data_IF_158218259232
#
_entry.id   IF_158218259232
#
_cell.length_a   1.000
_cell.length_b   1.000
_cell.length_c   1.000
_cell.angle_alpha   90.00
_cell.angle_beta   90.00
_cell.angle_gamma   90.00
#
_symmetry.space_group_name_H-M   'P 1'
#
loop_
_entity.id
_entity.type
_entity.pdbx_description
1 polymer ?
2 non-polymer ?
3 water ?
#
# COMPACT_ATOMS: atom_id res chain seq x y z
N UNK A 11 17.94 10.73 -12.62
CA UNK A 11 16.64 11.32 -12.34
C UNK A 11 16.58 12.77 -12.85
N UNK A 12 15.38 13.20 -13.22
CA UNK A 12 15.20 14.59 -13.63
C UNK A 12 15.44 15.55 -12.49
N UNK A 13 16.33 16.52 -12.71
CA UNK A 13 16.60 17.56 -11.72
C UNK A 13 15.71 18.76 -12.03
N UNK A 14 14.93 19.20 -11.04
CA UNK A 14 13.97 20.28 -11.16
C UNK A 14 14.52 21.51 -10.47
N UNK A 15 14.44 22.66 -11.11
CA UNK A 15 14.92 23.86 -10.43
C UNK A 15 13.91 24.30 -9.37
N UNK A 16 14.37 24.78 -8.22
CA UNK A 16 13.44 25.21 -7.15
C UNK A 16 12.43 26.26 -7.57
N UNK A 17 12.77 27.14 -8.51
CA UNK A 17 11.83 28.17 -8.95
C UNK A 17 10.60 27.59 -9.61
N UNK A 18 10.66 26.32 -10.03
CA UNK A 18 9.53 25.67 -10.67
C UNK A 18 8.53 25.10 -9.67
N UNK A 19 8.87 25.09 -8.37
CA UNK A 19 8.08 24.38 -7.36
C UNK A 19 7.47 25.40 -6.41
N UNK A 20 6.16 25.32 -6.21
CA UNK A 20 5.46 26.13 -5.21
C UNK A 20 4.80 25.19 -4.21
N UNK A 21 5.31 25.17 -2.97
CA UNK A 21 4.66 24.43 -1.89
C UNK A 21 3.45 25.23 -1.38
N UNK A 22 2.28 24.58 -1.33
CA UNK A 22 1.04 25.28 -0.97
C UNK A 22 0.44 24.88 0.37
N UNK A 23 0.53 23.62 0.78
CA UNK A 23 -0.13 23.18 2.00
C UNK A 23 0.58 21.95 2.51
N UNK A 24 0.81 21.89 3.81
CA UNK A 24 1.36 20.69 4.42
C UNK A 24 0.27 19.62 4.43
N UNK A 25 0.62 18.43 3.95
CA UNK A 25 -0.29 17.29 4.00
C UNK A 25 0.26 16.14 4.82
N UNK A 26 1.52 16.21 5.21
CA UNK A 26 2.12 15.19 6.02
C UNK A 26 3.37 15.78 6.64
N UNK A 27 3.70 15.33 7.83
CA UNK A 27 4.87 15.89 8.47
C UNK A 27 5.58 14.81 9.24
N UNK A 28 6.89 14.97 9.33
CA UNK A 28 7.72 14.19 10.20
C UNK A 28 8.76 15.10 10.82
N UNK A 29 9.67 14.49 11.57
CA UNK A 29 10.69 15.27 12.25
C UNK A 29 11.70 15.87 11.27
N UNK A 30 11.97 15.18 10.16
CA UNK A 30 13.08 15.55 9.29
C UNK A 30 12.64 16.14 7.96
N UNK A 31 11.34 16.41 7.81
CA UNK A 31 10.84 17.02 6.60
C UNK A 31 9.34 16.93 6.62
N UNK A 32 8.74 17.46 5.56
CA UNK A 32 7.29 17.43 5.42
C UNK A 32 6.94 17.01 4.00
N UNK A 33 5.68 16.63 3.85
CA UNK A 33 5.07 16.39 2.55
C UNK A 33 4.08 17.51 2.31
N UNK A 34 4.18 18.14 1.15
CA UNK A 34 3.28 19.24 0.77
C UNK A 34 2.50 18.87 -0.49
N UNK A 35 1.31 19.43 -0.61
CA UNK A 35 0.70 19.60 -1.93
C UNK A 35 1.22 20.91 -2.51
N UNK A 36 1.47 20.91 -3.79
CA UNK A 36 1.95 22.10 -4.44
C UNK A 36 1.78 22.03 -5.94
N UNK A 37 2.46 22.95 -6.63
CA UNK A 37 2.37 23.04 -8.09
C UNK A 37 3.76 23.03 -8.69
N UNK A 38 3.86 22.48 -9.89
CA UNK A 38 5.10 22.36 -10.65
C UNK A 38 4.90 23.05 -12.00
N UNK A 39 5.78 24.00 -12.33
CA UNK A 39 5.74 24.71 -13.60
C UNK A 39 7.03 24.37 -14.34
N UNK A 40 6.94 23.51 -15.35
CA UNK A 40 8.16 23.10 -16.07
C UNK A 40 8.56 24.08 -17.18
N UNK A 41 7.59 24.59 -17.94
CA UNK A 41 7.89 25.40 -19.11
C UNK A 41 6.94 26.58 -19.16
N UNK A 42 7.35 27.60 -19.92
CA UNK A 42 6.57 28.84 -19.98
C UNK A 42 5.20 28.60 -20.58
N UNK A 43 5.09 27.67 -21.52
CA UNK A 43 3.90 27.52 -22.32
C UNK A 43 2.86 26.58 -21.77
N UNK A 44 3.23 25.74 -20.81
CA UNK A 44 2.32 24.76 -20.24
C UNK A 44 1.89 25.18 -18.84
N UNK A 45 0.63 24.91 -18.53
CA UNK A 45 0.05 25.26 -17.24
C UNK A 45 0.69 24.40 -16.14
N UNK A 46 0.80 25.00 -14.95
CA UNK A 46 1.30 24.30 -13.78
C UNK A 46 0.48 23.03 -13.55
N UNK A 47 1.13 22.00 -13.00
CA UNK A 47 0.45 20.76 -12.66
C UNK A 47 0.55 20.52 -11.15
N UNK A 48 -0.49 20.00 -10.53
CA UNK A 48 -0.40 19.70 -9.08
C UNK A 48 0.58 18.56 -8.82
N UNK A 49 1.33 18.68 -7.72
CA UNK A 49 2.34 17.69 -7.35
C UNK A 49 2.32 17.53 -5.85
N UNK A 50 2.87 16.41 -5.38
CA UNK A 50 3.28 16.27 -4.00
C UNK A 50 4.78 16.48 -3.89
N UNK A 51 5.20 17.08 -2.79
CA UNK A 51 6.60 17.48 -2.62
C UNK A 51 7.04 17.05 -1.23
N UNK A 52 8.15 16.30 -1.16
CA UNK A 52 8.65 15.86 0.15
C UNK A 52 10.02 16.50 0.34
N UNK A 53 10.26 17.09 1.52
CA UNK A 53 11.51 17.77 1.79
C UNK A 53 12.37 16.99 2.77
N UNK A 54 13.66 17.35 2.78
CA UNK A 54 14.63 16.86 3.75
C UNK A 54 15.32 18.07 4.39
N UNK A 55 15.14 18.25 5.70
CA UNK A 55 15.61 19.45 6.39
C UNK A 55 17.14 19.45 6.60
N UNK A 56 17.68 20.67 6.77
CA UNK A 56 19.11 20.85 6.92
C UNK A 56 19.62 20.13 8.15
N UNK A 57 20.85 19.65 8.05
CA UNK A 57 21.48 18.87 9.10
C UNK A 57 21.29 17.39 8.93
N UNK A 58 20.66 16.95 7.83
CA UNK A 58 20.44 15.55 7.60
C UNK A 58 21.77 14.82 7.58
N UNK A 59 21.73 13.58 8.05
CA UNK A 59 22.89 12.74 8.07
C UNK A 59 23.14 12.10 6.70
N UNK A 60 24.33 11.51 6.54
CA UNK A 60 24.62 10.75 5.34
C UNK A 60 23.58 9.66 5.09
N UNK A 61 23.25 8.88 6.12
CA UNK A 61 22.23 7.83 5.97
C UNK A 61 20.90 8.42 5.56
N UNK A 62 20.52 9.56 6.13
CA UNK A 62 19.25 10.17 5.76
C UNK A 62 19.26 10.60 4.30
N UNK A 63 20.38 11.13 3.81
CA UNK A 63 20.46 11.55 2.42
C UNK A 63 20.38 10.34 1.51
N UNK A 64 21.14 9.30 1.83
CA UNK A 64 21.13 8.08 1.03
C UNK A 64 19.72 7.48 0.98
N UNK A 65 19.03 7.44 2.12
CA UNK A 65 17.68 6.87 2.15
C UNK A 65 16.70 7.76 1.40
N UNK A 66 16.81 9.08 1.58
CA UNK A 66 15.87 10.01 0.96
C UNK A 66 15.98 9.99 -0.55
N UNK A 67 17.18 10.25 -1.06
CA UNK A 67 17.38 10.21 -2.50
C UNK A 67 17.23 8.80 -3.05
N UNK A 68 17.44 7.79 -2.20
CA UNK A 68 17.31 6.42 -2.64
C UNK A 68 15.88 6.05 -2.95
N UNK A 69 14.92 6.65 -2.23
CA UNK A 69 13.51 6.44 -2.55
C UNK A 69 13.21 6.98 -3.92
N UNK A 70 13.71 8.18 -4.21
CA UNK A 70 13.54 8.75 -5.55
C UNK A 70 14.21 7.89 -6.60
N UNK A 71 15.42 7.42 -6.33
CA UNK A 71 16.12 6.57 -7.29
C UNK A 71 15.35 5.31 -7.64
N UNK A 72 14.77 4.66 -6.62
CA UNK A 72 13.97 3.46 -6.86
C UNK A 72 12.74 3.80 -7.68
N UNK A 73 12.04 4.87 -7.30
CA UNK A 73 10.82 5.25 -8.00
C UNK A 73 11.11 5.58 -9.46
N UNK A 74 12.25 6.23 -9.73
CA UNK A 74 12.65 6.57 -11.09
C UNK A 74 12.96 5.36 -11.95
N UNK A 75 13.18 4.20 -11.37
CA UNK A 75 13.37 3.00 -12.17
C UNK A 75 12.06 2.36 -12.60
N UNK A 76 10.91 2.85 -12.12
CA UNK A 76 9.63 2.21 -12.37
C UNK A 76 8.80 3.07 -13.32
N UNK A 77 8.05 2.40 -14.16
CA UNK A 77 7.10 3.04 -15.06
C UNK A 77 5.88 2.14 -15.19
N UNK A 78 4.90 2.36 -14.33
CA UNK A 78 3.71 1.52 -14.30
C UNK A 78 2.55 2.36 -13.79
N UNK A 79 1.36 2.14 -14.36
CA UNK A 79 0.13 2.84 -13.99
C UNK A 79 -0.17 2.78 -12.51
N UNK A 80 0.17 1.65 -11.85
CA UNK A 80 -0.18 1.44 -10.45
C UNK A 80 1.00 1.63 -9.51
N UNK A 81 1.99 2.42 -9.93
CA UNK A 81 3.13 2.76 -9.10
C UNK A 81 3.31 4.28 -9.15
N UNK A 82 3.41 4.92 -7.97
CA UNK A 82 3.51 6.38 -7.93
C UNK A 82 4.63 6.86 -8.85
N UNK A 83 4.30 7.86 -9.66
CA UNK A 83 5.23 8.41 -10.66
C UNK A 83 6.05 9.56 -10.08
N UNK A 84 7.37 9.50 -10.30
CA UNK A 84 8.30 10.57 -9.95
C UNK A 84 8.33 11.67 -11.02
N UNK A 85 8.14 12.92 -10.62
CA UNK A 85 8.42 14.04 -11.51
C UNK A 85 9.89 14.38 -11.54
N UNK A 86 10.53 14.43 -10.38
CA UNK A 86 11.96 14.69 -10.35
C UNK A 86 12.37 15.07 -8.94
N UNK A 87 13.61 15.57 -8.82
CA UNK A 87 14.18 15.88 -7.52
C UNK A 87 14.84 17.24 -7.57
N UNK A 88 14.89 17.89 -6.43
CA UNK A 88 15.82 18.99 -6.18
C UNK A 88 16.93 18.42 -5.33
N UNK A 89 18.12 18.24 -5.93
CA UNK A 89 19.30 17.78 -5.22
C UNK A 89 20.45 18.77 -5.24
N UNK A 90 20.48 19.71 -6.19
CA UNK A 90 21.56 20.68 -6.37
C UNK A 90 21.40 21.90 -5.47
N UNK A 91 20.28 22.02 -4.77
CA UNK A 91 19.97 23.15 -3.92
C UNK A 91 19.37 22.58 -2.65
N UNK A 92 19.41 23.38 -1.58
CA UNK A 92 18.86 22.96 -0.30
C UNK A 92 17.66 23.87 0.01
N UNK A 93 16.58 23.33 0.60
CA UNK A 93 16.44 21.93 1.00
C UNK A 93 16.21 21.03 -0.19
N UNK A 94 16.64 19.79 -0.07
CA UNK A 94 16.39 18.84 -1.13
C UNK A 94 14.93 18.42 -1.10
N UNK A 95 14.41 18.05 -2.27
CA UNK A 95 13.01 17.71 -2.41
C UNK A 95 12.85 16.56 -3.38
N UNK A 96 11.78 15.79 -3.17
CA UNK A 96 11.31 14.81 -4.14
C UNK A 96 9.91 15.23 -4.56
N UNK A 97 9.67 15.24 -5.87
CA UNK A 97 8.41 15.70 -6.44
C UNK A 97 7.76 14.55 -7.19
N UNK A 98 6.50 14.25 -6.84
CA UNK A 98 5.76 13.19 -7.51
C UNK A 98 4.43 13.72 -8.00
N UNK A 99 3.75 12.89 -8.78
CA UNK A 99 2.35 13.16 -9.07
C UNK A 99 1.59 13.31 -7.75
N UNK A 100 0.50 14.08 -7.79
CA UNK A 100 -0.36 14.32 -6.65
C UNK A 100 -1.60 13.43 -6.71
N UNK A 101 -1.80 12.62 -5.68
CA UNK A 101 -2.91 11.68 -5.63
C UNK A 101 -3.99 12.36 -4.79
N UNK A 102 -5.08 12.75 -5.46
CA UNK A 102 -6.03 13.69 -4.85
C UNK A 102 -6.80 13.11 -3.67
N UNK A 103 -6.97 11.78 -3.61
CA UNK A 103 -7.75 11.15 -2.55
C UNK A 103 -6.89 10.59 -1.43
N UNK A 104 -5.57 10.78 -1.48
CA UNK A 104 -4.74 10.44 -0.33
C UNK A 104 -4.61 8.94 -0.11
N UNK A 105 -4.27 8.61 1.13
CA UNK A 105 -3.99 7.22 1.50
C UNK A 105 -5.25 6.38 1.49
N UNK A 106 -5.14 5.13 1.00
CA UNK A 106 -6.31 4.29 0.81
C UNK A 106 -6.99 3.93 2.13
N UNK A 107 -6.24 3.70 3.21
CA UNK A 107 -6.86 3.33 4.48
C UNK A 107 -7.82 4.41 4.99
N UNK A 108 -7.34 5.64 5.02
CA UNK A 108 -8.15 6.76 5.49
C UNK A 108 -9.29 7.04 4.51
N UNK A 109 -9.03 6.93 3.22
CA UNK A 109 -10.05 7.12 2.20
C UNK A 109 -11.21 6.17 2.41
N UNK A 110 -10.94 4.89 2.57
CA UNK A 110 -12.00 3.92 2.75
C UNK A 110 -12.80 4.22 4.01
N UNK A 111 -12.11 4.55 5.10
CA UNK A 111 -12.81 4.80 6.37
C UNK A 111 -13.68 6.04 6.30
N UNK A 112 -13.35 6.96 5.43
CA UNK A 112 -14.10 8.19 5.26
C UNK A 112 -15.19 8.06 4.21
N UNK A 113 -15.29 6.94 3.53
CA UNK A 113 -16.22 6.70 2.42
C UNK A 113 -16.97 5.41 2.63
N UNK A 114 -17.24 5.07 3.90
CA UNK A 114 -17.76 3.75 4.24
C UNK A 114 -19.04 3.46 3.47
N UNK A 115 -19.09 2.35 2.79
CA UNK A 115 -20.27 1.92 2.07
C UNK A 115 -20.56 2.63 0.76
N UNK A 116 -19.67 3.49 0.26
CA UNK A 116 -20.01 4.35 -0.87
C UNK A 116 -19.70 3.75 -2.21
N UNK A 117 -19.05 2.59 -2.28
CA UNK A 117 -18.62 2.03 -3.56
C UNK A 117 -19.33 0.73 -3.87
N UNK A 118 -19.36 0.35 -5.14
CA UNK A 118 -19.86 -0.95 -5.47
C UNK A 118 -18.79 -2.00 -5.23
N UNK A 119 -19.24 -3.24 -5.08
CA UNK A 119 -18.27 -4.34 -4.98
C UNK A 119 -17.34 -4.34 -6.17
N UNK A 120 -17.86 -4.08 -7.37
CA UNK A 120 -17.01 -4.08 -8.55
C UNK A 120 -15.95 -2.98 -8.45
N UNK A 121 -16.29 -1.79 -7.95
CA UNK A 121 -15.27 -0.78 -7.73
C UNK A 121 -14.22 -1.22 -6.72
N UNK A 122 -14.61 -1.82 -5.61
CA UNK A 122 -13.64 -2.30 -4.63
C UNK A 122 -12.69 -3.32 -5.25
N UNK A 123 -13.25 -4.28 -6.00
CA UNK A 123 -12.40 -5.29 -6.63
C UNK A 123 -11.47 -4.67 -7.66
N UNK A 124 -11.95 -3.63 -8.38
CA UNK A 124 -11.07 -2.93 -9.29
C UNK A 124 -9.89 -2.28 -8.60
N UNK A 125 -10.09 -1.74 -7.40
CA UNK A 125 -8.98 -1.22 -6.62
C UNK A 125 -7.95 -2.31 -6.35
N UNK A 126 -8.43 -3.46 -5.95
CA UNK A 126 -7.54 -4.58 -5.69
C UNK A 126 -6.79 -5.03 -6.91
N UNK A 127 -7.44 -5.04 -8.08
CA UNK A 127 -6.75 -5.43 -9.30
C UNK A 127 -5.63 -4.44 -9.62
N UNK A 128 -5.85 -3.16 -9.39
CA UNK A 128 -4.80 -2.17 -9.66
C UNK A 128 -3.62 -2.37 -8.72
N UNK A 129 -3.91 -2.55 -7.43
CA UNK A 129 -2.82 -2.81 -6.48
C UNK A 129 -2.05 -4.06 -6.89
N UNK A 130 -2.78 -5.14 -7.21
CA UNK A 130 -2.14 -6.39 -7.61
C UNK A 130 -1.27 -6.21 -8.84
N UNK A 131 -1.72 -5.40 -9.83
CA UNK A 131 -0.90 -5.17 -11.02
C UNK A 131 0.37 -4.41 -10.67
N UNK A 132 0.27 -3.44 -9.81
CA UNK A 132 1.48 -2.75 -9.35
C UNK A 132 2.43 -3.68 -8.64
N UNK A 133 1.89 -4.54 -7.76
CA UNK A 133 2.73 -5.52 -7.04
C UNK A 133 3.33 -6.55 -7.97
N UNK A 134 2.58 -7.03 -8.98
CA UNK A 134 3.17 -7.95 -9.96
C UNK A 134 4.37 -7.31 -10.64
N UNK A 135 4.22 -6.04 -11.02
CA UNK A 135 5.33 -5.31 -11.63
C UNK A 135 6.52 -5.23 -10.67
N UNK A 136 6.28 -4.83 -9.41
CA UNK A 136 7.40 -4.72 -8.47
C UNK A 136 8.09 -6.07 -8.27
N UNK A 137 7.30 -7.12 -8.05
CA UNK A 137 7.89 -8.45 -7.83
C UNK A 137 8.71 -8.88 -9.04
N UNK A 138 8.20 -8.63 -10.25
CA UNK A 138 8.93 -8.98 -11.48
C UNK A 138 10.20 -8.19 -11.65
N UNK A 139 10.19 -6.94 -11.15
CA UNK A 139 11.39 -6.08 -11.12
C UNK A 139 12.31 -6.45 -9.94
N UNK A 140 12.02 -7.52 -9.21
CA UNK A 140 12.84 -7.94 -8.07
C UNK A 140 12.88 -6.88 -6.96
N UNK A 141 11.73 -6.25 -6.71
CA UNK A 141 11.60 -5.28 -5.63
C UNK A 141 10.61 -5.86 -4.62
N UNK A 142 11.08 -6.08 -3.40
CA UNK A 142 10.26 -6.57 -2.28
C UNK A 142 9.85 -5.36 -1.46
N UNK A 143 8.54 -5.19 -1.26
CA UNK A 143 8.05 -3.97 -0.64
C UNK A 143 8.27 -3.95 0.88
N UNK A 144 7.90 -5.04 1.55
CA UNK A 144 8.00 -5.23 3.00
C UNK A 144 6.94 -4.54 3.82
N UNK A 145 6.26 -3.53 3.27
CA UNK A 145 5.29 -2.77 4.06
C UNK A 145 4.01 -2.55 3.26
N UNK A 146 3.53 -3.57 2.55
CA UNK A 146 2.33 -3.43 1.74
C UNK A 146 1.13 -3.43 2.69
N UNK A 147 0.32 -2.37 2.62
CA UNK A 147 -0.77 -2.11 3.54
C UNK A 147 -1.57 -0.96 2.92
N UNK A 148 -2.85 -0.87 3.22
CA UNK A 148 -3.65 0.22 2.65
C UNK A 148 -3.08 1.60 2.94
N UNK A 149 -2.45 1.78 4.13
CA UNK A 149 -1.86 3.07 4.45
C UNK A 149 -0.76 3.48 3.47
N UNK A 150 -0.19 2.53 2.73
CA UNK A 150 0.89 2.82 1.78
C UNK A 150 0.44 2.75 0.34
N UNK A 151 -0.86 2.78 0.09
CA UNK A 151 -1.42 2.87 -1.24
C UNK A 151 -2.05 4.27 -1.33
N UNK A 152 -1.88 4.92 -2.45
CA UNK A 152 -2.46 6.23 -2.69
C UNK A 152 -3.55 6.14 -3.76
N UNK A 153 -4.53 7.04 -3.73
CA UNK A 153 -5.72 6.96 -4.58
C UNK A 153 -5.90 8.28 -5.33
N UNK A 154 -6.08 8.21 -6.65
CA UNK A 154 -6.32 9.44 -7.41
C UNK A 154 -7.81 9.66 -7.70
N UNK A 155 -8.11 10.74 -8.45
CA UNK A 155 -9.50 11.11 -8.77
C UNK A 155 -10.14 10.22 -9.79
N UNK A 156 -9.41 9.27 -10.38
CA UNK A 156 -10.01 8.21 -11.17
C UNK A 156 -10.17 6.91 -10.38
N UNK A 157 -10.01 6.95 -9.06
CA UNK A 157 -10.08 5.77 -8.21
C UNK A 157 -8.90 4.81 -8.43
N UNK A 158 -7.89 5.23 -9.16
CA UNK A 158 -6.74 4.37 -9.39
C UNK A 158 -5.89 4.33 -8.14
N UNK A 159 -5.55 3.11 -7.73
CA UNK A 159 -4.73 2.85 -6.56
C UNK A 159 -3.29 2.57 -6.98
N UNK A 160 -2.36 3.27 -6.35
CA UNK A 160 -0.94 3.15 -6.72
C UNK A 160 -0.13 2.81 -5.47
N UNK A 161 0.79 1.84 -5.65
CA UNK A 161 1.68 1.50 -4.56
C UNK A 161 2.68 2.61 -4.36
N UNK A 162 2.98 2.89 -3.10
CA UNK A 162 3.93 3.93 -2.72
C UNK A 162 4.78 3.44 -1.56
N UNK A 163 5.71 4.28 -1.11
CA UNK A 163 6.58 4.05 0.05
C UNK A 163 7.68 3.07 -0.24
N UNK A 164 8.75 3.58 -0.84
CA UNK A 164 9.84 2.78 -1.36
C UNK A 164 11.15 3.06 -0.63
N UNK A 165 12.05 2.08 -0.66
CA UNK A 165 13.34 2.23 0.00
C UNK A 165 13.79 0.90 0.55
N UNK A 166 15.05 0.86 0.95
CA UNK A 166 15.63 -0.41 1.39
C UNK A 166 15.36 -0.69 2.85
N UNK A 167 15.48 0.34 3.67
CA UNK A 167 15.36 0.23 5.14
C UNK A 167 14.59 1.38 5.74
N UNK A 168 14.48 2.51 5.05
CA UNK A 168 13.70 3.62 5.58
C UNK A 168 12.21 3.29 5.69
N UNK A 169 11.72 2.32 4.92
CA UNK A 169 10.27 2.08 4.87
C UNK A 169 9.76 1.61 6.22
N UNK A 170 10.36 0.56 6.75
CA UNK A 170 9.94 0.06 8.05
C UNK A 170 10.37 0.97 9.19
N UNK A 171 11.54 1.62 9.05
CA UNK A 171 11.95 2.58 10.07
C UNK A 171 10.94 3.72 10.24
N UNK A 172 10.41 4.24 9.14
CA UNK A 172 9.58 5.44 9.17
C UNK A 172 8.12 5.16 9.51
N UNK A 173 7.65 3.91 9.41
CA UNK A 173 6.23 3.60 9.58
C UNK A 173 5.94 3.37 11.05
N UNK A 174 5.12 4.19 11.72
CA UNK A 174 4.83 3.92 13.15
C UNK A 174 4.06 2.63 13.40
N UNK A 175 3.39 2.07 12.40
CA UNK A 175 2.78 0.76 12.58
C UNK A 175 3.81 -0.35 12.70
N UNK A 176 5.03 -0.12 12.26
CA UNK A 176 6.06 -1.13 12.38
C UNK A 176 6.64 -0.97 13.77
N UNK A 177 6.53 -2.02 14.58
CA UNK A 177 6.93 -1.98 15.98
C UNK A 177 8.11 -2.90 16.25
N UNK A 178 8.87 -2.56 17.29
CA UNK A 178 10.01 -3.37 17.66
C UNK A 178 9.52 -4.66 18.28
N UNK A 179 10.09 -5.77 17.83
CA UNK A 179 9.70 -7.10 18.23
C UNK A 179 10.70 -7.61 19.26
N UNK A 180 10.30 -8.69 19.94
CA UNK A 180 11.17 -9.33 20.90
C UNK A 180 12.54 -9.65 20.31
N UNK A 181 12.58 -10.01 19.02
CA UNK A 181 13.81 -10.37 18.32
C UNK A 181 14.62 -9.17 17.87
N UNK A 182 14.08 -7.95 17.93
CA UNK A 182 14.83 -6.75 17.62
C UNK A 182 14.47 -6.09 16.30
N UNK A 183 13.79 -6.79 15.39
CA UNK A 183 13.36 -6.18 14.15
C UNK A 183 12.13 -5.31 14.33
N UNK A 184 11.91 -4.40 13.38
CA UNK A 184 10.80 -3.43 13.44
C UNK A 184 9.86 -3.74 12.28
N UNK A 185 8.68 -4.29 12.57
CA UNK A 185 7.81 -4.77 11.49
C UNK A 185 6.36 -4.49 11.86
N UNK A 186 5.50 -4.35 10.85
CA UNK A 186 4.06 -4.13 11.08
C UNK A 186 3.36 -5.47 11.21
N UNK A 187 3.27 -5.93 12.44
CA UNK A 187 2.99 -7.34 12.67
C UNK A 187 1.74 -7.81 11.94
N UNK A 188 0.62 -7.08 12.04
CA UNK A 188 -0.67 -7.52 11.49
C UNK A 188 -0.71 -7.68 9.98
N UNK A 189 0.29 -7.07 9.31
CA UNK A 189 0.39 -7.15 7.85
C UNK A 189 1.46 -8.13 7.40
N UNK A 190 2.26 -8.71 8.30
CA UNK A 190 3.50 -9.37 7.90
C UNK A 190 3.36 -10.88 7.92
N UNK A 191 3.96 -11.55 6.92
CA UNK A 191 3.89 -12.97 6.81
C UNK A 191 4.66 -13.62 7.98
N UNK A 192 4.29 -14.86 8.32
CA UNK A 192 4.96 -15.53 9.44
C UNK A 192 6.47 -15.68 9.28
N UNK A 193 6.96 -16.01 8.07
CA UNK A 193 8.41 -16.18 7.94
C UNK A 193 9.15 -14.86 8.10
N UNK A 194 8.51 -13.75 7.76
CA UNK A 194 9.14 -12.46 7.92
C UNK A 194 9.17 -12.08 9.39
N UNK A 195 8.10 -12.34 10.13
CA UNK A 195 8.11 -12.16 11.58
C UNK A 195 9.16 -13.05 12.23
N UNK A 196 9.11 -14.33 11.92
CA UNK A 196 9.93 -15.28 12.68
C UNK A 196 11.42 -15.19 12.34
N UNK A 197 11.77 -15.03 11.07
CA UNK A 197 13.21 -15.11 10.76
C UNK A 197 13.65 -14.07 9.75
N UNK A 198 12.85 -13.02 9.55
CA UNK A 198 13.28 -11.87 8.77
C UNK A 198 13.35 -12.17 7.28
N UNK A 199 12.64 -13.18 6.82
CA UNK A 199 12.61 -13.51 5.40
C UNK A 199 11.50 -12.71 4.74
N UNK A 200 11.90 -11.71 3.99
CA UNK A 200 10.98 -10.85 3.22
C UNK A 200 11.20 -11.15 1.76
N UNK A 201 10.14 -11.60 1.09
CA UNK A 201 10.19 -11.90 -0.33
C UNK A 201 8.90 -11.43 -0.98
N UNK A 202 8.80 -11.58 -2.29
CA UNK A 202 7.52 -11.29 -2.90
C UNK A 202 6.39 -12.17 -2.37
N UNK A 203 6.71 -13.35 -1.85
CA UNK A 203 5.66 -14.19 -1.26
C UNK A 203 5.20 -13.68 0.11
N UNK A 204 6.07 -13.05 0.87
CA UNK A 204 5.60 -12.34 2.05
C UNK A 204 4.76 -11.13 1.67
N UNK A 205 5.12 -10.44 0.57
CA UNK A 205 4.26 -9.38 0.07
C UNK A 205 2.90 -9.91 -0.36
N UNK A 206 2.80 -11.17 -0.84
CA UNK A 206 1.51 -11.74 -1.16
C UNK A 206 0.65 -11.88 0.08
N UNK A 207 1.24 -12.34 1.21
CA UNK A 207 0.48 -12.40 2.47
C UNK A 207 -0.08 -11.02 2.78
N UNK A 208 0.78 -10.02 2.70
CA UNK A 208 0.37 -8.63 2.98
C UNK A 208 -0.76 -8.22 2.06
N UNK A 209 -0.65 -8.57 0.77
CA UNK A 209 -1.72 -8.28 -0.18
C UNK A 209 -3.05 -8.86 0.27
N UNK A 210 -3.04 -10.10 0.79
CA UNK A 210 -4.28 -10.65 1.30
C UNK A 210 -4.87 -9.81 2.42
N UNK A 211 -4.00 -9.28 3.30
CA UNK A 211 -4.48 -8.34 4.32
C UNK A 211 -5.05 -7.08 3.69
N UNK A 212 -4.39 -6.53 2.67
CA UNK A 212 -4.95 -5.36 1.98
C UNK A 212 -6.30 -5.70 1.36
N UNK A 213 -6.48 -6.91 0.80
CA UNK A 213 -7.79 -7.27 0.27
C UNK A 213 -8.86 -7.16 1.36
N UNK A 214 -8.53 -7.65 2.56
CA UNK A 214 -9.45 -7.56 3.68
C UNK A 214 -9.69 -6.12 4.11
N UNK A 215 -8.64 -5.31 4.14
CA UNK A 215 -8.82 -3.88 4.40
C UNK A 215 -9.78 -3.25 3.41
N UNK A 216 -9.62 -3.51 2.12
CA UNK A 216 -10.49 -2.88 1.12
C UNK A 216 -11.93 -3.33 1.28
N UNK A 217 -12.14 -4.64 1.43
CA UNK A 217 -13.52 -5.15 1.45
C UNK A 217 -14.28 -4.79 2.73
N UNK A 218 -13.56 -4.40 3.78
CA UNK A 218 -14.14 -3.93 5.04
C UNK A 218 -14.16 -2.41 5.16
N UNK A 219 -13.81 -1.67 4.10
CA UNK A 219 -13.72 -0.21 4.20
C UNK A 219 -12.78 0.22 5.32
N UNK A 220 -11.64 -0.46 5.39
CA UNK A 220 -10.58 0.02 6.26
C UNK A 220 -10.71 -0.39 7.70
N UNK A 221 -11.30 -1.53 7.99
CA UNK A 221 -11.23 -2.01 9.36
C UNK A 221 -9.80 -2.33 9.74
N UNK A 222 -9.51 -2.25 11.01
CA UNK A 222 -8.20 -2.60 11.51
C UNK A 222 -8.08 -4.12 11.58
N UNK A 223 -7.08 -4.72 10.91
CA UNK A 223 -6.97 -6.18 10.90
C UNK A 223 -6.85 -6.70 12.33
N UNK A 224 -7.62 -7.75 12.61
CA UNK A 224 -7.62 -8.45 13.90
C UNK A 224 -8.18 -7.55 14.99
N UNK A 225 -8.78 -6.40 14.64
CA UNK A 225 -9.49 -5.53 15.61
C UNK A 225 -8.56 -5.25 16.78
N UNK A 226 -8.98 -5.47 18.02
CA UNK A 226 -8.20 -5.05 19.18
C UNK A 226 -7.17 -6.08 19.64
N UNK A 227 -7.04 -7.23 18.97
CA UNK A 227 -6.03 -8.19 19.42
C UNK A 227 -4.66 -7.53 19.43
N UNK A 228 -3.87 -7.82 20.47
CA UNK A 228 -2.53 -7.25 20.54
C UNK A 228 -1.65 -7.92 19.48
N UNK A 229 -0.47 -7.33 19.26
CA UNK A 229 0.48 -7.95 18.32
C UNK A 229 0.83 -9.39 18.70
N UNK A 230 1.07 -9.66 20.00
CA UNK A 230 1.38 -11.03 20.39
C UNK A 230 0.20 -11.95 20.17
N UNK A 231 -1.00 -11.48 20.45
CA UNK A 231 -2.17 -12.29 20.24
C UNK A 231 -2.43 -12.57 18.75
N UNK A 232 -2.10 -11.61 17.86
CA UNK A 232 -2.20 -11.88 16.41
C UNK A 232 -1.25 -12.99 16.01
N UNK A 233 -0.01 -12.89 16.43
CA UNK A 233 0.92 -13.94 16.09
C UNK A 233 0.47 -15.31 16.60
N UNK A 234 -0.03 -15.36 17.83
CA UNK A 234 -0.47 -16.63 18.39
C UNK A 234 -1.64 -17.19 17.61
N UNK A 235 -2.56 -16.32 17.22
CA UNK A 235 -3.71 -16.80 16.46
C UNK A 235 -3.28 -17.36 15.11
N UNK A 236 -2.37 -16.67 14.42
CA UNK A 236 -1.95 -17.11 13.09
C UNK A 236 -1.22 -18.44 13.22
N UNK A 237 -0.31 -18.53 14.19
CA UNK A 237 0.36 -19.81 14.43
C UNK A 237 -0.62 -20.92 14.81
N UNK A 238 -1.68 -20.63 15.55
CA UNK A 238 -2.69 -21.63 15.89
C UNK A 238 -3.56 -22.00 14.68
N UNK A 239 -3.41 -21.32 13.51
CA UNK A 239 -4.22 -21.58 12.34
C UNK A 239 -5.39 -20.64 12.12
N UNK A 240 -5.70 -19.72 13.03
CA UNK A 240 -6.85 -18.85 12.81
C UNK A 240 -6.50 -17.86 11.69
N UNK A 241 -7.54 -17.39 11.00
CA UNK A 241 -7.37 -16.38 9.95
C UNK A 241 -8.51 -15.38 10.09
N UNK A 242 -8.32 -14.19 9.49
CA UNK A 242 -9.38 -13.18 9.51
C UNK A 242 -10.67 -13.77 8.94
N UNK A 243 -11.82 -13.48 9.54
CA UNK A 243 -13.09 -13.95 9.00
C UNK A 243 -13.53 -13.16 7.78
N UNK A 244 -14.55 -13.66 7.13
CA UNK A 244 -15.00 -12.99 5.93
C UNK A 244 -15.54 -11.61 6.26
N UNK A 245 -15.23 -10.60 5.45
CA UNK A 245 -15.95 -9.33 5.56
C UNK A 245 -17.43 -9.52 5.23
N UNK A 246 -18.25 -8.57 5.68
CA UNK A 246 -19.63 -8.48 5.21
C UNK A 246 -19.67 -8.18 3.73
N UNK A 247 -20.62 -8.78 3.02
CA UNK A 247 -20.84 -8.41 1.62
C UNK A 247 -19.62 -8.73 0.76
N UNK A 248 -18.95 -9.85 1.05
CA UNK A 248 -17.72 -10.14 0.32
C UNK A 248 -17.93 -11.26 -0.67
N UNK A 249 -17.61 -11.04 -1.94
CA UNK A 249 -17.69 -12.14 -2.90
C UNK A 249 -16.90 -13.35 -2.42
N UNK A 250 -17.51 -14.53 -2.59
CA UNK A 250 -16.85 -15.78 -2.22
C UNK A 250 -15.49 -15.92 -2.89
N UNK A 251 -15.41 -15.58 -4.18
CA UNK A 251 -14.13 -15.73 -4.88
C UNK A 251 -13.04 -14.86 -4.24
N UNK A 252 -13.42 -13.65 -3.80
CA UNK A 252 -12.47 -12.75 -3.18
C UNK A 252 -12.00 -13.28 -1.83
N UNK A 253 -12.92 -13.81 -1.02
CA UNK A 253 -12.47 -14.39 0.26
C UNK A 253 -11.61 -15.64 0.04
N UNK A 254 -11.99 -16.47 -0.91
CA UNK A 254 -11.15 -17.60 -1.26
C UNK A 254 -9.72 -17.16 -1.60
N UNK A 255 -9.61 -16.11 -2.42
CA UNK A 255 -8.29 -15.62 -2.82
C UNK A 255 -7.49 -15.10 -1.63
N UNK A 256 -8.11 -14.28 -0.77
CA UNK A 256 -7.33 -13.78 0.36
C UNK A 256 -6.88 -14.93 1.27
N UNK A 257 -7.71 -15.95 1.46
CA UNK A 257 -7.30 -17.08 2.28
C UNK A 257 -6.11 -17.84 1.67
N UNK A 258 -6.01 -17.88 0.35
CA UNK A 258 -4.84 -18.53 -0.24
C UNK A 258 -3.58 -17.71 -0.09
N UNK A 259 -3.73 -16.39 -0.01
CA UNK A 259 -2.60 -15.52 0.31
C UNK A 259 -2.02 -15.79 1.68
N UNK A 260 -2.84 -16.31 2.59
CA UNK A 260 -2.47 -16.53 3.99
C UNK A 260 -2.11 -17.99 4.27
N UNK A 261 -1.61 -18.70 3.30
CA UNK A 261 -1.08 -20.03 3.59
C UNK A 261 0.20 -19.88 4.40
N UNK A 262 0.32 -20.70 5.47
CA UNK A 262 1.53 -20.69 6.28
C UNK A 262 2.74 -21.00 5.42
N UNK A 263 2.63 -22.03 4.58
CA UNK A 263 3.73 -22.45 3.72
C UNK A 263 3.86 -21.49 2.55
N UNK A 264 4.97 -20.75 2.51
CA UNK A 264 5.18 -19.71 1.52
C UNK A 264 5.00 -20.23 0.10
N UNK A 265 5.51 -21.44 -0.16
CA UNK A 265 5.46 -21.98 -1.52
C UNK A 265 4.04 -22.25 -2.00
N UNK A 266 3.04 -22.37 -1.13
CA UNK A 266 1.67 -22.65 -1.52
C UNK A 266 0.89 -21.37 -1.88
N UNK A 267 1.44 -20.17 -1.57
CA UNK A 267 0.69 -18.95 -1.89
C UNK A 267 0.69 -18.70 -3.39
N UNK A 268 -0.35 -18.05 -3.90
CA UNK A 268 -0.32 -17.62 -5.30
C UNK A 268 0.82 -16.64 -5.50
N UNK A 269 1.30 -16.58 -6.76
CA UNK A 269 2.18 -15.49 -7.17
C UNK A 269 1.33 -14.29 -7.58
N UNK A 270 1.93 -13.12 -7.65
CA UNK A 270 1.14 -11.96 -8.07
C UNK A 270 0.54 -12.15 -9.47
N UNK A 271 1.23 -12.89 -10.35
CA UNK A 271 0.66 -13.14 -11.66
C UNK A 271 -0.65 -13.87 -11.53
N UNK A 272 -0.73 -14.82 -10.60
CA UNK A 272 -1.96 -15.57 -10.43
C UNK A 272 -3.05 -14.69 -9.88
N UNK A 273 -2.71 -13.81 -8.92
CA UNK A 273 -3.68 -12.89 -8.36
C UNK A 273 -4.26 -11.96 -9.42
N UNK A 274 -3.37 -11.32 -10.20
CA UNK A 274 -3.83 -10.42 -11.28
C UNK A 274 -4.76 -11.15 -12.23
N UNK A 275 -4.37 -12.34 -12.62
CA UNK A 275 -5.20 -13.09 -13.58
C UNK A 275 -6.60 -13.36 -13.05
N UNK A 276 -6.68 -13.81 -11.81
CA UNK A 276 -7.98 -14.11 -11.23
C UNK A 276 -8.80 -12.84 -11.09
N UNK A 277 -8.22 -11.75 -10.58
CA UNK A 277 -8.99 -10.54 -10.41
C UNK A 277 -9.47 -9.99 -11.75
N UNK A 278 -8.63 -10.07 -12.76
CA UNK A 278 -9.05 -9.57 -14.07
C UNK A 278 -10.20 -10.40 -14.63
N UNK A 279 -10.18 -11.71 -14.43
CA UNK A 279 -11.28 -12.54 -14.92
C UNK A 279 -12.57 -12.28 -14.14
N UNK A 280 -12.48 -12.09 -12.82
CA UNK A 280 -13.69 -11.76 -12.07
C UNK A 280 -14.29 -10.45 -12.52
N UNK A 281 -13.46 -9.43 -12.78
CA UNK A 281 -13.96 -8.14 -13.21
C UNK A 281 -14.59 -8.24 -14.59
N UNK A 282 -13.97 -9.03 -15.46
CA UNK A 282 -14.48 -9.15 -16.84
C UNK A 282 -15.80 -9.90 -16.90
N UNK A 283 -16.08 -10.76 -15.91
CA UNK A 283 -17.35 -11.46 -15.78
C UNK A 283 -17.98 -11.05 -14.45
N UNK A 284 -18.46 -9.81 -14.34
CA UNK A 284 -18.76 -9.22 -13.01
C UNK A 284 -19.87 -9.91 -12.27
N UNK A 285 -20.77 -10.67 -12.92
CA UNK A 285 -21.73 -11.46 -12.16
C UNK A 285 -21.05 -12.45 -11.23
N UNK A 286 -19.81 -12.85 -11.53
CA UNK A 286 -19.05 -13.76 -10.66
C UNK A 286 -18.90 -13.22 -9.25
N UNK A 287 -18.99 -11.92 -9.08
CA UNK A 287 -18.83 -11.27 -7.77
C UNK A 287 -20.12 -11.26 -6.98
N UNK A 288 -21.23 -11.66 -7.59
CA UNK A 288 -22.53 -11.62 -6.92
C UNK A 288 -22.71 -12.77 -5.90
N UNK A 289 -21.97 -13.84 -6.05
CA UNK A 289 -22.01 -14.92 -5.09
C UNK A 289 -21.17 -14.54 -3.88
N UNK A 290 -21.80 -14.44 -2.72
CA UNK A 290 -21.12 -13.94 -1.53
C UNK A 290 -20.74 -15.07 -0.59
N UNK A 291 -19.59 -14.92 0.05
CA UNK A 291 -19.27 -15.80 1.16
C UNK A 291 -20.20 -15.52 2.34
N UNK A 292 -20.54 -16.59 3.09
CA UNK A 292 -21.32 -16.44 4.33
C UNK A 292 -20.56 -15.55 5.30
N UNK A 293 -21.28 -14.69 6.01
CA UNK A 293 -20.73 -13.83 7.06
C UNK A 293 -21.17 -14.36 8.43
N UNK A 294 -20.22 -14.47 9.37
CA UNK A 294 -20.53 -14.97 10.73
C UNK A 294 -20.95 -13.81 11.63
N UNK A 295 -22.20 -13.69 12.03
CA UNK A 295 -22.61 -12.51 12.80
C UNK A 295 -22.13 -12.61 14.24
N UNK A 296 -21.69 -11.48 14.80
CA UNK A 296 -21.32 -11.43 16.20
C UNK A 296 -22.52 -11.20 17.10
N UNK A 297 -23.63 -10.73 16.54
CA UNK A 297 -24.76 -10.28 17.32
C UNK A 297 -26.03 -10.80 16.68
N UNK A 298 -26.94 -11.28 17.52
CA UNK A 298 -28.20 -11.88 17.12
C UNK A 298 -29.31 -10.89 17.45
N UNK A 299 -30.06 -10.47 16.42
CA UNK A 299 -31.28 -9.68 16.63
C UNK A 299 -32.48 -10.55 16.30
N UNK A 300 -33.32 -10.79 17.30
CA UNK A 300 -34.49 -11.65 17.18
C UNK A 300 -35.74 -10.79 17.33
N UNK A 301 -36.70 -10.97 16.44
CA UNK A 301 -37.97 -10.28 16.68
C UNK A 301 -39.12 -11.25 16.42
N UNK A 302 -40.14 -11.28 17.31
CA UNK A 302 -41.31 -12.12 17.05
C UNK A 302 -42.10 -11.62 15.85
#
# INVERSE_FOLDING_TARGET
>A
GDPNQAVLKFTTEIHPSCVTRQKVIGAGEFGEVYKGMLKTSSGKKEVPVAIKTLKAGYTEKQRVDFLGEAGIMGQFSHHNIIRLEGVISKYKPMMIITEYMENGALDKFLREKDGEFSVLQLVGMLRGIAAGMKYLANMNYVHRDLAARNILVNSNLVCKVSDFGLSRVLEDDPEATYTTSGGKIPIRWTAPEAISYRKFTSASDVWSFGIVMWEVMTYGERPYWELSNHEVMKAINDGFRLPTPMDCPSAIYQLMMQCWQQERARRPKFADIVSILDKLIRAPDSLKTLADFDPRVSIRLPSTSG
#
